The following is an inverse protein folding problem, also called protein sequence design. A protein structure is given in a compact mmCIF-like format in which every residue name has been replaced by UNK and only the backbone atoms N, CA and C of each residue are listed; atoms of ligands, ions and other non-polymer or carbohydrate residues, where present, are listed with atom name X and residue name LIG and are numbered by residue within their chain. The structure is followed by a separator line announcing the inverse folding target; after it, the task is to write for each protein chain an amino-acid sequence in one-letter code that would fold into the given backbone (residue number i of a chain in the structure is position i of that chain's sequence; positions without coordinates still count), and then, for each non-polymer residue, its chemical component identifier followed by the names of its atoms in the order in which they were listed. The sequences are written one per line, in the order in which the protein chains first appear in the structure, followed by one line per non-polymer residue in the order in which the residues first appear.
data_IF_439402758638
#
_entry.id   IF_439402758638
#
_cell.length_a   1.000
_cell.length_b   1.000
_cell.length_c   1.000
_cell.angle_alpha   90.00
_cell.angle_beta   90.00
_cell.angle_gamma   90.00
#
_symmetry.space_group_name_H-M   'P 1'
#
loop_
_entity.id
_entity.type
_entity.pdbx_description
1 polymer ?
#
# COMPACT_ATOMS: atom_id res chain seq x y z
N UNK A 1 30.95 -9.28 18.63
CA UNK A 1 30.46 -11.34 18.50
C UNK A 1 29.32 -11.08 17.95
N UNK A 2 29.11 -10.97 16.71
CA UNK A 2 28.10 -11.61 15.35
C UNK A 2 27.16 -12.76 15.76
N UNK A 3 25.83 -12.66 16.36
CA UNK A 3 25.17 -13.13 16.64
C UNK A 3 24.21 -13.59 15.70
N UNK A 4 24.75 -14.66 15.37
CA UNK A 4 23.56 -14.94 13.79
C UNK A 4 22.40 -15.18 14.25
N UNK A 5 21.21 -14.74 13.46
CA UNK A 5 20.17 -15.07 13.59
C UNK A 5 19.66 -16.03 13.55
N UNK A 6 18.89 -16.15 15.15
CA UNK A 6 18.62 -17.39 15.72
C UNK A 6 17.60 -17.89 14.41
N UNK A 7 17.26 -19.29 13.58
CA UNK A 7 16.08 -19.87 13.43
C UNK A 7 14.46 -19.34 13.66
N UNK A 8 13.60 -18.22 13.25
CA UNK A 8 12.46 -18.21 13.66
C UNK A 8 11.73 -19.78 14.28
N UNK A 9 11.31 -19.58 15.82
CA UNK A 9 10.95 -20.91 16.24
C UNK A 9 9.42 -21.01 15.61
N UNK A 10 9.25 -22.21 15.65
CA UNK A 10 7.68 -22.35 15.27
C UNK A 10 6.66 -21.58 16.10
N UNK A 11 6.96 -20.72 16.56
CA UNK A 11 6.29 -19.56 17.98
C UNK A 11 6.06 -18.42 16.95
N UNK A 12 7.08 -18.09 16.01
CA UNK A 12 6.99 -16.75 15.30
C UNK A 12 6.18 -16.65 14.01
N UNK A 13 6.10 -17.87 13.49
CA UNK A 13 5.42 -18.66 12.61
C UNK A 13 3.87 -18.19 12.64
N UNK A 14 3.06 -18.70 13.78
CA UNK A 14 1.88 -18.48 14.68
C UNK A 14 1.68 -17.50 14.59
N UNK A 15 2.51 -16.89 15.30
CA UNK A 15 2.20 -15.26 15.77
C UNK A 15 1.65 -14.33 14.53
N UNK A 16 2.68 -14.36 13.68
CA UNK A 16 2.61 -13.96 12.42
C UNK A 16 1.50 -14.16 11.71
N UNK A 17 1.14 -14.93 11.56
CA UNK A 17 -0.41 -15.94 11.06
C UNK A 17 -1.36 -15.30 11.49
N UNK A 18 -1.17 -15.16 13.00
CA UNK A 18 -2.12 -14.30 13.48
C UNK A 18 -2.33 -12.75 13.29
N UNK A 19 -1.54 -12.35 13.08
CA UNK A 19 -0.90 -10.54 13.28
C UNK A 19 -1.62 -10.61 11.58
N UNK A 20 -1.21 -11.77 10.62
CA UNK A 20 -1.82 -10.98 9.20
C UNK A 20 -3.45 -11.15 9.12
N UNK A 21 -3.46 -12.34 9.93
CA UNK A 21 -5.04 -12.68 9.92
C UNK A 21 -6.50 -11.53 10.79
N UNK A 22 -5.21 -11.09 11.82
CA UNK A 22 -6.05 -9.53 12.34
C UNK A 22 -6.19 -8.53 11.02
N UNK A 23 -5.11 -8.03 10.43
CA UNK A 23 -5.02 -7.38 9.15
C UNK A 23 -5.93 -7.67 8.26
N UNK A 24 -6.23 -8.88 8.11
CA UNK A 24 -6.91 -8.76 7.06
C UNK A 24 -8.60 -8.91 7.64
N UNK A 25 -8.69 -9.30 8.35
CA UNK A 25 -10.27 -8.88 9.27
C UNK A 25 -10.43 -7.44 8.91
N UNK A 26 -9.38 -6.49 9.85
CA UNK A 26 -9.33 -5.47 10.20
C UNK A 26 -9.64 -4.08 9.19
N UNK A 27 -9.27 -4.75 7.84
CA UNK A 27 -8.79 -4.31 7.01
C UNK A 27 -9.90 -4.29 5.78
N UNK A 28 -10.88 -5.54 6.22
CA UNK A 28 -12.07 -6.16 4.74
C UNK A 28 -13.22 -5.48 5.44
N UNK A 29 -13.04 -5.19 7.03
CA UNK A 29 -14.18 -5.11 7.68
C UNK A 29 -15.02 -3.63 6.79
N UNK A 30 -15.78 -3.34 6.61
CA UNK A 30 -17.00 -2.27 5.93
C UNK A 30 -16.54 -2.20 4.38
N UNK A 31 -15.66 -2.95 3.83
CA UNK A 31 -15.53 -3.11 2.42
C UNK A 31 -16.15 -2.76 1.85
N UNK A 32 -16.19 -1.22 0.61
CA UNK A 32 -17.10 -1.21 -0.19
C UNK A 32 -16.68 -0.73 -1.60
N UNK A 33 -17.09 -1.46 -2.61
CA UNK A 33 -17.05 -0.97 -4.30
C UNK A 33 -15.65 -1.53 -4.84
N UNK A 34 -14.59 -0.57 -5.39
CA UNK A 34 -13.27 -1.08 -6.18
C UNK A 34 -13.50 -2.12 -7.26
N UNK A 35 -14.78 -2.65 -7.64
CA UNK A 35 -15.30 -3.66 -8.74
C UNK A 35 -14.63 -3.48 -9.80
N UNK A 36 -13.74 -2.17 -10.22
CA UNK A 36 -12.80 -2.51 -11.64
C UNK A 36 -11.20 -2.52 -10.82
N UNK A 37 -11.23 -3.12 -9.57
CA UNK A 37 -9.88 -3.24 -9.83
C UNK A 37 -9.77 -5.04 -9.43
N UNK A 38 -10.76 -5.90 -8.65
CA UNK A 38 -11.24 -7.07 -8.88
C UNK A 38 -11.34 -7.27 -10.18
N UNK A 39 -11.84 -6.66 -11.21
CA UNK A 39 -12.54 -6.62 -12.69
C UNK A 39 -11.28 -7.14 -13.36
N UNK A 40 -10.13 -5.94 -13.23
CA UNK A 40 -8.80 -6.19 -13.59
C UNK A 40 -7.73 -6.97 -13.21
N UNK A 41 -8.06 -7.49 -11.99
CA UNK A 41 -7.62 -8.85 -11.16
C UNK A 41 -8.11 -10.68 -11.86
N UNK A 42 -9.02 -10.40 -12.22
CA UNK A 42 -9.97 -11.87 -12.65
C UNK A 42 -9.62 -11.52 -14.11
N UNK A 43 -9.41 -10.66 -14.48
CA UNK A 43 -8.97 -10.01 -16.67
C UNK A 43 -7.85 -11.18 -16.23
N UNK A 44 -6.46 -10.01 -15.50
CA UNK A 44 -5.48 -10.42 -15.79
C UNK A 44 -4.80 -12.14 -15.17
N UNK A 45 -6.05 -12.63 -14.48
CA UNK A 45 -5.44 -14.30 -13.78
C UNK A 45 -6.47 -15.00 -15.28
N UNK A 46 -7.48 -14.44 -15.96
CA UNK A 46 -7.80 -15.87 -16.79
C UNK A 46 -7.03 -15.52 -18.12
N UNK A 47 -6.29 -14.56 -18.40
CA UNK A 47 -5.59 -13.87 -19.56
C UNK A 47 -4.64 -14.81 -19.64
N UNK A 48 -3.69 -14.58 -18.55
CA UNK A 48 -2.12 -15.07 -18.59
C UNK A 48 -2.38 -16.42 -17.63
N UNK A 49 -1.70 -17.22 -17.48
CA UNK A 49 -1.13 -19.12 -17.36
C UNK A 49 -0.33 -18.85 -15.98
N UNK A 50 0.67 -17.48 -15.94
CA UNK A 50 1.55 -17.14 -14.23
C UNK A 50 1.61 -15.55 -14.69
N UNK A 51 1.88 -14.72 -13.66
CA UNK A 51 2.72 -13.44 -13.75
C UNK A 51 2.45 -12.41 -12.41
N UNK A 52 2.83 -11.32 -12.36
CA UNK A 52 2.61 -10.63 -11.70
C UNK A 52 1.43 -9.40 -11.20
N UNK A 53 0.44 -9.19 -10.64
CA UNK A 53 -0.21 -8.32 -11.02
C UNK A 53 0.25 -6.91 -9.69
N UNK A 54 0.12 -5.94 -9.87
CA UNK A 54 0.16 -4.60 -8.98
C UNK A 54 -0.55 -3.75 -8.97
N UNK A 55 -1.49 -3.43 -7.50
CA UNK A 55 -1.76 -2.37 -7.73
C UNK A 55 -0.95 -1.17 -6.84
N UNK A 56 -1.08 0.02 -7.75
CA UNK A 56 -0.13 1.25 -7.06
C UNK A 56 -1.05 2.25 -6.82
N UNK A 57 -0.68 3.24 -5.62
CA UNK A 57 -1.39 4.11 -5.26
C UNK A 57 -0.33 4.79 -4.42
N UNK A 58 -1.31 6.04 -3.93
CA UNK A 58 -0.89 6.78 -2.65
C UNK A 58 -1.21 6.00 -1.08
N UNK A 59 -0.30 7.11 -0.39
CA UNK A 59 -0.89 6.37 1.28
C UNK A 59 -2.20 6.84 1.63
N UNK A 60 -2.82 5.31 2.04
CA UNK A 60 -4.53 5.61 2.64
C UNK A 60 -5.08 5.27 1.29
N UNK A 61 -4.68 5.07 0.23
CA UNK A 61 -5.90 4.73 -0.93
C UNK A 61 -6.95 3.41 -0.84
N UNK A 62 -6.45 2.99 -0.49
CA UNK A 62 -7.38 1.47 0.44
C UNK A 62 -6.57 0.20 -0.10
N UNK A 63 -5.19 0.33 -0.98
CA UNK A 63 -4.42 -0.96 -1.25
C UNK A 63 -4.61 -2.10 -0.49
N UNK A 64 -4.25 -1.88 0.74
CA UNK A 64 -4.47 -3.34 2.20
C UNK A 64 -5.70 -3.69 1.91
N UNK A 65 -6.49 -2.64 1.95
CA UNK A 65 -8.28 -3.26 2.56
C UNK A 65 -8.49 -4.39 0.99
N UNK A 66 -8.36 -3.59 -0.52
CA UNK A 66 -8.54 -4.19 -1.48
C UNK A 66 -7.57 -5.63 -1.46
N UNK A 67 -6.78 -5.64 -1.11
CA UNK A 67 -6.15 -7.03 -0.93
C UNK A 67 -6.33 -7.98 0.12
N UNK A 68 -6.68 -7.77 1.17
CA UNK A 68 -7.29 -8.29 2.33
C UNK A 68 -8.78 -8.95 1.81
N UNK A 69 -9.07 -7.99 1.57
CA UNK A 69 -10.87 -8.41 0.95
C UNK A 69 -10.90 -9.44 -0.54
N UNK A 70 -9.86 -9.41 -1.20
CA UNK A 70 -9.41 -10.47 -2.19
C UNK A 70 -8.67 -11.89 -1.14
N UNK A 71 -8.25 -11.52 -0.44
CA UNK A 71 -7.31 -12.92 0.75
C UNK A 71 -9.37 -13.21 1.18
N UNK A 72 -10.16 -12.67 1.68
CA UNK A 72 -11.29 -13.21 2.75
C UNK A 72 -12.11 -13.76 1.38
N UNK A 73 -12.33 -13.05 0.33
CA UNK A 73 -13.63 -14.19 -0.56
C UNK A 73 -12.97 -14.82 -0.69
N UNK A 74 -11.86 -15.33 -1.41
CA UNK A 74 -10.84 -16.24 -2.24
C UNK A 74 -10.82 -17.04 -1.97
N UNK A 75 -10.84 -17.95 -0.18
CA UNK A 75 -10.47 -18.50 0.64
C UNK A 75 -11.11 -19.60 0.92
N UNK A 76 -10.59 -20.97 0.74
CA UNK A 76 -10.19 -21.61 -0.47
C UNK A 76 -11.58 -22.11 -1.17
N UNK A 77 -12.03 -21.60 -2.23
CA UNK A 77 -13.03 -21.88 -3.23
C UNK A 77 -12.45 -22.81 -4.50
N UNK A 78 -11.61 -22.03 -4.93
CA UNK A 78 -10.85 -22.09 -6.43
C UNK A 78 -9.31 -21.85 -6.24
N UNK A 79 -8.66 -21.38 -5.44
CA UNK A 79 -7.47 -21.29 -5.00
C UNK A 79 -6.52 -21.05 -3.57
N UNK A 80 -5.44 -21.54 -4.08
CA UNK A 80 -4.36 -21.60 -2.68
C UNK A 80 -3.83 -19.93 -2.53
N UNK A 81 -4.12 -19.15 -1.18
CA UNK A 81 -4.21 -17.63 -1.40
C UNK A 81 -3.14 -18.06 -0.44
N UNK A 82 -1.96 -17.01 -0.45
CA UNK A 82 -1.03 -16.85 0.94
C UNK A 82 -0.70 -15.32 0.69
N UNK A 83 -1.05 -14.88 2.03
CA UNK A 83 -1.30 -12.92 2.57
C UNK A 83 0.52 -13.36 2.98
N UNK A 84 0.79 -11.56 2.73
CA UNK A 84 2.02 -11.15 3.55
C UNK A 84 1.78 -9.52 3.65
N UNK A 85 2.27 -9.31 4.44
CA UNK A 85 2.01 -7.50 4.68
C UNK A 85 3.68 -7.54 5.16
N UNK A 86 4.32 -6.26 4.27
CA UNK A 86 5.46 -5.67 4.75
C UNK A 86 5.05 -4.81 5.73
N UNK A 87 4.26 -3.64 5.91
CA UNK A 87 4.47 -2.88 6.24
C UNK A 87 4.23 -3.11 8.15
N UNK A 88 4.06 -4.56 8.50
CA UNK A 88 4.20 -5.01 9.69
C UNK A 88 5.48 -4.82 10.43
N UNK A 89 5.89 -3.84 11.05
CA UNK A 89 7.36 -3.95 12.15
C UNK A 89 7.65 -5.47 11.76
N UNK A 90 9.33 -5.56 11.29
CA UNK A 90 9.92 -6.74 11.64
C UNK A 90 9.89 -7.14 10.50
N UNK A 91 8.56 -7.19 9.45
CA UNK A 91 7.86 -8.27 8.31
C UNK A 91 8.69 -7.80 7.04
N UNK A 92 9.30 -6.44 6.97
CA UNK A 92 9.98 -6.39 5.76
C UNK A 92 11.89 -6.40 5.61
N UNK A 93 11.60 -7.40 6.04
CA UNK A 93 13.26 -8.55 5.59
C UNK A 93 13.28 -9.42 5.06
N UNK A 94 13.67 -9.98 4.01
CA UNK A 94 13.68 -10.29 2.83
C UNK A 94 14.20 -12.05 3.69
N UNK A 95 14.38 -12.47 4.85
CA UNK A 95 14.51 -13.82 5.62
C UNK A 95 12.77 -14.45 5.97
N UNK A 96 12.91 -13.12 6.84
CA UNK A 96 10.98 -13.23 7.36
C UNK A 96 10.10 -13.38 6.28
N UNK A 97 10.31 -12.79 4.73
CA UNK A 97 9.78 -12.95 4.03
C UNK A 97 9.48 -14.69 3.40
N UNK A 98 11.10 -15.31 3.52
CA UNK A 98 11.23 -16.45 2.39
C UNK A 98 10.83 -17.08 3.32
N UNK A 99 11.16 -17.34 4.63
CA UNK A 99 10.85 -18.09 5.69
C UNK A 99 9.18 -18.16 5.51
N UNK A 100 8.39 -17.36 5.82
CA UNK A 100 6.99 -17.53 6.19
C UNK A 100 6.19 -17.96 5.10
N UNK A 101 6.79 -17.76 3.72
CA UNK A 101 6.39 -17.87 2.29
C UNK A 101 6.38 -19.27 2.31
N UNK A 102 7.71 -20.14 2.31
CA UNK A 102 8.35 -21.34 1.99
C UNK A 102 6.94 -22.59 2.49
N UNK A 103 7.10 -21.52 4.39
CA UNK A 103 6.32 -22.72 5.44
C UNK A 103 4.63 -22.88 5.05
N UNK A 104 4.02 -21.91 4.83
CA UNK A 104 2.71 -21.26 3.95
C UNK A 104 2.54 -22.14 3.13
N UNK A 105 3.82 -22.38 1.70
CA UNK A 105 3.46 -22.99 1.23
C UNK A 105 3.74 -24.70 1.60
N UNK A 106 4.16 -25.37 2.54
CA UNK A 106 4.37 -26.48 2.64
C UNK A 106 3.41 -27.15 3.31
N UNK A 107 2.88 -26.39 4.29
CA UNK A 107 1.66 -26.30 4.99
C UNK A 107 0.67 -26.57 4.40
N UNK A 108 0.32 -25.77 3.34
CA UNK A 108 -0.98 -25.89 2.27
C UNK A 108 -1.19 -26.92 1.31
N UNK A 109 0.37 -27.32 1.39
CA UNK A 109 0.18 -28.54 0.17
C UNK A 109 0.71 -29.70 0.72
N UNK A 110 0.25 -30.54 1.98
CA UNK A 110 0.67 -31.21 2.40
C UNK A 110 0.93 -32.78 1.91
N UNK A 111 -0.36 -32.95 1.17
CA UNK A 111 0.21 -33.85 0.30
C UNK A 111 1.35 -34.24 -1.01
N UNK A 112 1.98 -32.65 -1.27
CA UNK A 112 3.62 -33.35 -2.33
C UNK A 112 4.21 -33.19 -0.67
N UNK A 113 4.86 -34.36 -1.35
CA UNK A 113 5.93 -34.71 -0.22
C UNK A 113 7.37 -33.46 -0.48
N UNK A 114 7.01 -32.13 -0.27
CA UNK A 114 7.38 -31.04 -0.11
C UNK A 114 9.04 -31.39 0.92
N UNK A 115 9.79 -30.80 0.62
CA UNK A 115 11.06 -30.63 1.42
C UNK A 115 10.76 -29.98 3.03
N UNK A 116 11.26 -30.51 4.14
CA UNK A 116 11.14 -29.49 4.96
C UNK A 116 11.98 -27.91 4.79
N UNK A 117 11.59 -26.85 5.21
CA UNK A 117 12.26 -26.09 5.54
C UNK A 117 14.05 -26.08 5.40
N UNK A 118 14.86 -25.94 4.77
CA UNK A 118 16.50 -26.02 5.04
C UNK A 118 16.81 -24.83 5.62
N UNK A 119 18.00 -25.30 6.41
CA UNK A 119 18.54 -24.23 7.53
C UNK A 119 18.69 -22.29 6.38
N UNK A 120 19.34 -23.31 5.22
CA UNK A 120 19.53 -22.18 4.19
C UNK A 120 18.44 -21.67 3.06
N UNK A 121 17.15 -21.62 3.65
CA UNK A 121 16.01 -21.33 2.72
C UNK A 121 15.77 -20.04 2.30
N UNK A 122 16.33 -19.32 3.22
CA UNK A 122 16.47 -17.39 3.05
C UNK A 122 17.57 -17.29 2.37
N UNK A 123 18.94 -17.93 2.08
CA UNK A 123 19.83 -17.61 1.05
C UNK A 123 19.61 -17.78 -0.42
N UNK A 124 18.90 -16.61 -0.80
CA UNK A 124 18.29 -16.21 -2.25
C UNK A 124 17.26 -16.34 -2.40
N UNK A 125 16.48 -16.60 -3.65
CA UNK A 125 15.43 -17.41 -4.02
C UNK A 125 15.15 -18.88 -4.67
N UNK A 126 16.38 -19.50 -4.14
CA UNK A 126 16.53 -21.38 -4.92
C UNK A 126 15.17 -21.58 -4.18
N UNK A 127 15.28 -22.02 -3.13
CA UNK A 127 14.22 -22.80 -2.26
C UNK A 127 12.84 -22.53 -2.61
N UNK A 128 12.58 -20.86 -2.69
CA UNK A 128 11.07 -20.51 -3.05
C UNK A 128 11.14 -20.71 -4.13
N UNK A 129 12.06 -21.00 -5.80
CA UNK A 129 11.77 -20.93 -6.84
C UNK A 129 11.49 -22.64 -7.06
N UNK A 130 12.23 -23.66 -6.07
CA UNK A 130 11.90 -24.95 -6.10
C UNK A 130 10.73 -25.29 -6.00
N UNK A 131 10.03 -25.03 -4.51
CA UNK A 131 9.00 -25.11 -4.37
C UNK A 131 7.72 -24.40 -5.32
N UNK A 132 7.84 -23.03 -5.92
CA UNK A 132 7.38 -23.01 -6.69
C UNK A 132 7.19 -23.96 -8.13
N UNK A 133 7.92 -24.50 -8.38
CA UNK A 133 8.10 -25.23 -10.15
C UNK A 133 7.05 -26.43 -9.37
N UNK A 134 7.65 -27.38 -7.98
CA UNK A 134 7.37 -28.51 -7.82
C UNK A 134 5.13 -28.47 -7.32
N UNK A 135 4.98 -26.85 -7.01
CA UNK A 135 3.80 -27.00 -6.96
C UNK A 135 3.25 -26.72 -8.06
N UNK A 136 3.61 -26.21 -9.40
CA UNK A 136 3.47 -25.90 -10.60
C UNK A 136 2.87 -27.37 -11.09
N UNK A 137 3.73 -28.33 -11.06
CA UNK A 137 4.11 -29.72 -11.84
C UNK A 137 2.21 -30.35 -10.99
N UNK A 138 2.21 -30.43 -9.51
CA UNK A 138 1.45 -30.46 -9.44
C UNK A 138 0.09 -30.25 -9.47
N UNK A 139 -0.13 -28.49 -9.59
CA UNK A 139 -0.97 -28.22 -10.19
C UNK A 139 -1.59 -28.66 -11.68
N UNK A 140 -0.62 -29.15 -12.78
CA UNK A 140 -0.59 -29.39 -13.78
C UNK A 140 -1.31 -30.99 -13.73
N UNK A 141 -0.75 -32.01 -12.65
CA UNK A 141 -1.62 -33.31 -12.61
C UNK A 141 -2.51 -33.38 -12.31
N UNK A 142 -3.33 -32.52 -11.44
CA UNK A 142 -4.69 -32.31 -10.93
C UNK A 142 -5.57 -31.52 -11.81
N UNK A 143 -5.02 -30.69 -13.06
CA UNK A 143 -6.67 -30.63 -13.54
C UNK A 143 -7.86 -30.87 -13.55
N UNK A 144 -8.14 -32.34 -13.28
CA UNK A 144 -9.24 -33.06 -13.57
C UNK A 144 -10.11 -32.92 -11.86
N UNK A 145 -9.57 -32.25 -10.63
CA UNK A 145 -9.74 -32.59 -10.09
C UNK A 145 -10.56 -31.68 -9.34
N UNK A 146 -11.40 -30.96 -8.64
CA UNK A 146 -12.09 -30.18 -7.81
C UNK A 146 -11.16 -29.27 -6.84
N UNK A 147 -9.92 -29.69 -6.62
CA UNK A 147 -8.64 -29.27 -5.82
C UNK A 147 -8.17 -27.82 -6.43
N UNK A 148 -8.07 -26.72 -5.96
CA UNK A 148 -7.90 -25.70 -6.34
C UNK A 148 -6.61 -25.58 -7.77
N UNK A 149 -6.83 -24.49 -8.38
CA UNK A 149 -5.85 -24.74 -10.11
C UNK A 149 -4.91 -23.53 -9.81
N UNK A 150 -4.81 -22.91 -8.97
CA UNK A 150 -3.73 -21.82 -8.62
C UNK A 150 -3.48 -21.77 -7.57
N UNK A 151 -2.12 -21.27 -7.20
CA UNK A 151 -1.26 -20.35 -6.20
C UNK A 151 -1.17 -19.02 -5.81
N UNK A 152 -1.85 -18.13 -5.21
CA UNK A 152 -1.75 -17.10 -5.35
C UNK A 152 -1.03 -16.26 -4.05
N UNK A 153 0.06 -15.43 -4.47
CA UNK A 153 1.10 -14.94 -3.23
C UNK A 153 0.53 -14.04 -3.26
N UNK A 154 0.22 -12.98 -2.32
CA UNK A 154 -0.23 -11.84 -1.95
C UNK A 154 0.38 -11.18 -1.42
N UNK A 155 1.22 -10.41 -1.61
CA UNK A 155 2.64 -8.81 -0.68
C UNK A 155 1.87 -7.47 -1.16
N UNK A 156 1.49 -7.15 0.38
CA UNK A 156 0.86 -6.15 0.85
C UNK A 156 2.18 -5.13 1.18
N UNK A 157 2.10 -4.16 0.53
CA UNK A 157 3.12 -2.90 1.19
C UNK A 157 4.58 -3.26 0.50
N UNK A 158 4.76 -3.56 -0.73
CA UNK A 158 6.48 -3.77 -1.28
C UNK A 158 7.46 -2.45 -1.16
N UNK A 159 7.05 -1.28 -1.23
CA UNK A 159 7.42 -0.33 -0.96
C UNK A 159 7.99 -0.03 0.58
N UNK A 160 7.67 -0.70 1.47
CA UNK A 160 8.25 -1.09 2.81
C UNK A 160 9.02 -1.66 2.89
N UNK A 161 9.98 -2.46 2.29
CA UNK A 161 10.52 -3.35 2.06
C UNK A 161 12.44 -2.77 2.10
N UNK A 162 13.28 -3.35 2.96
CA UNK A 162 14.17 -2.52 3.62
C UNK A 162 15.34 -3.39 2.69
N UNK A 163 15.73 -2.63 1.42
CA UNK A 163 16.43 -3.17 0.02
C UNK A 163 17.92 -2.26 0.30
N UNK A 164 18.35 -1.75 1.10
CA UNK A 164 19.27 -1.87 1.50
C UNK A 164 20.72 -2.91 2.27
N UNK A 165 19.53 -3.56 2.86
CA UNK A 165 19.34 -5.08 3.34
C UNK A 165 19.82 -6.25 2.37
N UNK A 166 19.53 -6.07 1.27
CA UNK A 166 19.88 -6.81 0.30
C UNK A 166 20.90 -6.30 -0.91
N UNK A 167 22.02 -7.50 -1.27
CA UNK A 167 22.60 -6.85 -2.46
C UNK A 167 22.52 -6.26 -3.63
N UNK A 168 22.94 -5.22 -3.80
CA UNK A 168 22.77 -4.50 -5.42
C UNK A 168 22.09 -5.32 -6.33
N UNK A 169 21.32 -5.05 -7.37
CA UNK A 169 21.14 -5.45 -8.34
C UNK A 169 20.31 -6.67 -8.36
N UNK A 170 20.00 -6.98 -7.22
CA UNK A 170 19.31 -8.62 -7.13
C UNK A 170 17.63 -8.04 -6.86
N UNK A 171 16.74 -8.73 -7.27
CA UNK A 171 15.07 -8.19 -7.30
C UNK A 171 14.54 -8.24 -5.61
N UNK A 172 13.83 -7.16 -5.18
CA UNK A 172 13.15 -6.85 -4.41
C UNK A 172 12.74 -8.40 -3.55
N UNK A 173 12.60 -8.59 -2.40
CA UNK A 173 12.46 -9.69 -1.75
C UNK A 173 12.85 -10.89 -2.38
N UNK A 174 14.09 -11.21 -3.26
CA UNK A 174 14.52 -12.39 -3.87
C UNK A 174 13.30 -13.02 -5.07
N UNK A 175 12.01 -12.11 -5.09
CA UNK A 175 11.03 -12.79 -5.79
C UNK A 175 11.66 -13.18 -7.15
N UNK A 176 11.13 -14.35 -7.78
CA UNK A 176 11.58 -15.02 -8.92
C UNK A 176 11.40 -14.10 -10.20
N UNK A 177 12.07 -13.98 -11.39
CA UNK A 177 12.26 -13.33 -12.25
C UNK A 177 11.38 -14.22 -13.28
N UNK A 178 11.54 -15.47 -13.31
CA UNK A 178 10.87 -16.44 -13.84
C UNK A 178 9.73 -16.92 -13.19
N UNK A 179 8.52 -17.16 -13.31
CA UNK A 179 7.29 -18.07 -12.64
C UNK A 179 6.99 -19.07 -13.26
N UNK A 180 6.45 -20.13 -12.71
CA UNK A 180 6.28 -21.55 -13.31
C UNK A 180 4.61 -21.26 -13.40
N UNK A 181 3.90 -22.00 -14.43
CA UNK A 181 3.01 -21.99 -14.49
C UNK A 181 1.64 -22.45 -13.43
N UNK A 182 0.44 -21.90 -13.00
CA UNK A 182 -0.27 -21.82 -12.36
C UNK A 182 0.17 -20.78 -10.87
N UNK A 183 0.94 -19.98 -10.69
CA UNK A 183 1.58 -19.39 -9.95
C UNK A 183 1.90 -17.59 -10.36
N UNK A 184 1.07 -17.20 -9.26
CA UNK A 184 0.64 -15.45 -9.49
C UNK A 184 1.14 -15.04 -8.17
N UNK A 185 1.82 -13.48 -8.44
CA UNK A 185 1.84 -12.70 -7.25
C UNK A 185 1.12 -11.70 -7.59
N UNK A 186 0.14 -11.22 -6.34
CA UNK A 186 -0.67 -9.82 -6.37
C UNK A 186 -0.08 -8.92 -5.37
N UNK A 187 0.69 -7.86 -5.93
CA UNK A 187 1.24 -6.97 -5.03
C UNK A 187 0.61 -5.81 -5.13
N UNK A 188 0.52 -4.97 -3.63
CA UNK A 188 0.91 -3.56 -3.89
C UNK A 188 1.55 -2.59 -3.43
N UNK A 189 1.69 -1.70 -3.53
CA UNK A 189 2.96 -0.44 -3.28
C UNK A 189 2.75 1.00 -3.63
N UNK A 190 3.21 1.74 -2.90
CA UNK A 190 3.21 3.58 -3.62
C UNK A 190 4.17 3.24 -4.94
N UNK A 191 3.55 4.48 -5.73
CA UNK A 191 4.74 5.00 -6.47
C UNK A 191 6.02 5.19 -7.12
N UNK A 192 6.65 5.16 -7.44
CA UNK A 192 8.20 5.25 -7.87
C UNK A 192 8.78 5.56 -8.72
N UNK A 193 9.86 6.05 -9.61
CA UNK A 193 10.38 6.64 -10.19
C UNK A 193 11.02 5.28 -10.46
N UNK A 194 10.52 4.89 -12.03
CA UNK A 194 11.05 3.55 -12.71
C UNK A 194 12.19 3.08 -12.21
N UNK A 195 13.29 3.27 -12.83
CA UNK A 195 14.78 3.54 -12.20
C UNK A 195 14.70 2.50 -10.61
N UNK A 196 13.79 3.22 -9.98
CA UNK A 196 14.16 2.74 -8.64
C UNK A 196 12.82 1.47 -8.36
N UNK A 197 12.54 1.25 -9.53
CA UNK A 197 11.59 0.34 -9.07
C UNK A 197 12.11 -1.51 -8.03
N UNK A 198 13.52 -1.66 -7.94
CA UNK A 198 13.91 -2.81 -7.79
C UNK A 198 12.84 -4.43 -8.24
N UNK A 199 11.99 -4.13 -9.05
CA UNK A 199 11.30 -5.24 -9.34
C UNK A 199 11.70 -5.79 -11.01
N UNK A 200 12.52 -6.78 -10.90
CA UNK A 200 13.12 -7.18 -12.34
C UNK A 200 12.52 -9.09 -12.50
N UNK A 201 11.57 -8.63 -13.44
CA UNK A 201 10.25 -9.28 -13.61
C UNK A 201 10.31 -10.13 -15.19
N UNK A 202 10.52 -11.29 -14.92
CA UNK A 202 10.95 -11.88 -16.60
C UNK A 202 9.55 -12.93 -17.01
N UNK A 203 8.25 -12.06 -16.79
CA UNK A 203 6.91 -13.10 -16.03
C UNK A 203 6.11 -11.92 -17.20
N UNK A 204 4.95 -12.53 -17.44
CA UNK A 204 3.87 -11.54 -17.96
C UNK A 204 3.33 -10.84 -16.46
N UNK A 205 3.14 -9.37 -16.51
CA UNK A 205 2.93 -8.27 -15.54
C UNK A 205 2.20 -7.30 -15.89
N UNK A 206 0.90 -6.73 -14.81
CA UNK A 206 0.30 -5.85 -15.12
C UNK A 206 0.10 -4.81 -13.67
N UNK A 207 0.21 -3.55 -14.09
CA UNK A 207 -0.14 -2.90 -13.35
C UNK A 207 -1.47 -2.46 -13.32
N UNK A 208 -2.22 -1.80 -12.19
CA UNK A 208 -3.37 -1.04 -12.32
C UNK A 208 -2.72 0.28 -11.11
N UNK A 209 -2.68 1.55 -11.53
CA UNK A 209 -2.61 2.58 -10.77
C UNK A 209 -3.71 3.58 -10.76
N UNK A 210 -4.20 3.07 -9.23
CA UNK A 210 -5.36 4.03 -8.62
C UNK A 210 -5.55 5.43 -9.28
N UNK A 211 -4.48 5.87 -9.52
CA UNK A 211 -4.41 7.31 -9.97
C UNK A 211 -5.35 8.00 -11.08
N UNK A 212 -5.43 6.63 -11.92
CA UNK A 212 -5.93 6.36 -13.66
C UNK A 212 -7.61 6.17 -13.33
N UNK A 213 -8.06 6.22 -12.08
CA UNK A 213 -9.22 6.14 -11.89
C UNK A 213 -9.97 6.68 -11.26
N UNK A 214 -10.37 8.04 -11.25
CA UNK A 214 -10.37 9.42 -10.22
C UNK A 214 -12.27 9.55 -10.42
N UNK A 215 -12.49 8.34 -11.06
CA UNK A 215 -13.84 8.60 -11.06
C UNK A 215 -15.06 7.57 -10.66
N UNK A 216 -13.94 6.44 -10.50
CA UNK A 216 -14.66 5.01 -10.03
C UNK A 216 -13.97 4.88 -8.40
N UNK A 217 -13.31 5.77 -8.25
CA UNK A 217 -12.56 5.68 -7.30
C UNK A 217 -13.66 7.39 -6.18
N UNK A 218 -14.24 8.32 -6.75
CA UNK A 218 -14.76 9.07 -5.99
C UNK A 218 -16.31 8.44 -6.25
N UNK A 219 -17.06 7.68 -6.90
CA UNK A 219 -17.91 6.39 -6.44
C UNK A 219 -18.01 5.27 -5.49
N UNK A 220 -16.38 5.27 -5.27
CA UNK A 220 -16.74 4.49 -4.59
C UNK A 220 -16.77 5.08 -3.04
N UNK A 221 -15.97 6.28 -2.67
CA UNK A 221 -15.90 6.89 -1.44
C UNK A 221 -17.70 7.31 -1.25
N UNK A 222 -18.35 7.79 -2.11
CA UNK A 222 -19.17 8.34 -2.06
C UNK A 222 -20.31 7.21 -1.31
N UNK A 223 -20.21 6.17 -2.18
CA UNK A 223 -21.10 4.78 -1.63
C UNK A 223 -20.47 4.60 -0.27
N UNK A 224 -19.34 4.58 -0.09
CA UNK A 224 -18.59 4.25 1.34
C UNK A 224 -19.52 5.15 2.31
N UNK A 225 -19.03 6.47 2.15
CA UNK A 225 -19.75 7.41 3.45
C UNK A 225 -21.52 7.00 3.28
N UNK A 226 -22.13 6.99 2.28
CA UNK A 226 -23.49 6.85 2.24
C UNK A 226 -23.89 5.23 3.19
N UNK A 227 -23.10 4.81 2.94
CA UNK A 227 -23.43 3.15 3.81
C UNK A 227 -23.42 3.44 5.33
N UNK A 228 -21.97 3.89 5.31
CA UNK A 228 -21.76 4.43 6.65
C UNK A 228 -22.79 5.09 7.83
N UNK A 229 -22.92 6.07 7.11
CA UNK A 229 -23.91 7.13 7.42
C UNK A 229 -25.17 6.30 7.93
N UNK A 230 -25.78 5.38 6.99
CA UNK A 230 -26.86 4.93 6.79
C UNK A 230 -26.95 3.73 8.08
N UNK A 231 -25.52 3.45 8.70
CA UNK A 231 -25.32 2.46 10.09
C UNK A 231 -25.81 2.92 11.46
N UNK A 232 -26.49 2.04 11.70
CA UNK A 232 -27.07 2.05 13.17
C UNK A 232 -26.12 3.14 14.83
N UNK A 233 -24.60 3.17 14.13
CA UNK A 233 -23.95 3.76 15.09
C UNK A 233 -24.39 5.32 14.75
N UNK A 234 -24.36 5.76 13.41
CA UNK A 234 -24.51 7.22 13.04
C UNK A 234 -25.81 7.77 13.05
N UNK A 235 -27.00 7.15 13.42
CA UNK A 235 -28.25 7.34 13.90
C UNK A 235 -28.60 8.36 14.81
N UNK A 236 -27.05 8.46 16.01
CA UNK A 236 -27.35 9.10 17.04
C UNK A 236 -26.36 10.16 17.16
N UNK A 237 -25.51 10.54 15.63
CA UNK A 237 -24.87 11.81 15.24
C UNK A 237 -25.82 13.03 15.12
N UNK A 238 -25.66 14.01 15.64
CA UNK A 238 -26.66 15.41 15.74
C UNK A 238 -26.69 15.69 14.36
N UNK A 239 -28.17 15.80 13.81
CA UNK A 239 -28.75 15.99 12.75
C UNK A 239 -27.51 17.12 11.83
N UNK A 240 -27.04 17.89 12.34
CA UNK A 240 -25.84 18.74 11.71
C UNK A 240 -24.75 18.12 10.76
N UNK A 241 -24.57 16.91 11.42
CA UNK A 241 -23.24 16.57 10.62
C UNK A 241 -23.70 15.50 9.68
N UNK A 242 -25.46 14.83 10.08
CA UNK A 242 -25.52 14.24 8.59
C UNK A 242 -25.90 15.62 7.54
N UNK A 243 -26.48 16.49 7.61
CA UNK A 243 -26.64 17.42 7.04
C UNK A 243 -25.29 17.88 6.21
N UNK A 244 -24.06 18.40 7.04
CA UNK A 244 -23.18 18.80 6.94
C UNK A 244 -22.42 17.20 5.56
N UNK A 245 -22.49 16.32 6.04
CA UNK A 245 -21.75 15.11 5.10
C UNK A 245 -22.17 14.74 4.11
N UNK A 246 -24.04 14.83 4.32
CA UNK A 246 -24.83 14.83 2.57
C UNK A 246 -24.67 16.27 1.85
N UNK A 247 -24.23 17.16 2.51
CA UNK A 247 -23.90 18.24 1.79
C UNK A 247 -22.71 18.27 0.91
N UNK A 248 -21.33 17.91 1.55
CA UNK A 248 -20.11 17.15 1.21
C UNK A 248 -20.19 16.28 -0.05
N UNK A 249 -21.06 14.72 -0.28
CA UNK A 249 -21.12 13.92 -0.44
C UNK A 249 -21.67 14.38 -1.66
N UNK A 250 -22.90 15.53 -1.78
CA UNK A 250 -23.45 16.17 -3.18
C UNK A 250 -22.95 17.18 -3.62
N UNK A 251 -22.12 17.84 -3.05
CA UNK A 251 -21.27 18.96 -3.61
C UNK A 251 -20.21 18.24 -4.95
N UNK A 252 -20.07 17.08 -4.76
CA UNK A 252 -19.03 16.51 -5.96
C UNK A 252 -17.48 16.78 -5.59
N UNK A 253 -17.32 18.00 -4.26
CA UNK A 253 -16.48 18.32 -4.00
C UNK A 253 -15.41 16.99 -3.53
N UNK A 254 -13.67 17.34 -4.50
CA UNK A 254 -12.78 16.86 -5.02
C UNK A 254 -12.11 16.22 -3.24
N UNK A 255 -12.67 16.87 -2.49
CA UNK A 255 -12.04 17.23 -1.02
C UNK A 255 -11.89 15.56 -0.34
N UNK A 256 -12.60 14.91 -0.79
CA UNK A 256 -12.35 13.13 -0.31
C UNK A 256 -11.92 12.07 -1.20
N UNK A 257 -10.68 11.92 -1.61
CA UNK A 257 -9.93 11.46 -2.61
C UNK A 257 -9.64 10.35 -1.78
N UNK A 258 -9.51 9.93 -0.76
CA UNK A 258 -8.59 9.35 0.10
C UNK A 258 -9.81 8.54 1.08
N UNK A 259 -9.69 7.23 1.08
CA UNK A 259 -10.37 6.27 2.00
C UNK A 259 -9.72 6.58 3.33
N UNK A 260 -8.46 6.60 3.78
CA UNK A 260 -7.82 6.48 4.84
C UNK A 260 -8.77 7.95 5.70
N UNK A 261 -8.30 8.95 5.25
CA UNK A 261 -8.95 10.12 5.53
C UNK A 261 -10.74 10.15 6.15
N UNK A 262 -11.33 9.39 5.09
CA UNK A 262 -12.74 9.50 5.16
C UNK A 262 -12.90 8.89 6.03
N UNK A 263 -12.25 7.84 5.98
CA UNK A 263 -13.16 6.61 7.49
C UNK A 263 -12.56 7.14 9.26
N UNK A 264 -11.53 7.52 9.05
CA UNK A 264 -10.93 8.35 10.10
C UNK A 264 -11.75 9.20 10.65
N UNK A 265 -12.21 10.22 9.76
CA UNK A 265 -12.77 11.46 10.28
C UNK A 265 -14.38 10.44 10.01
N UNK A 266 -14.91 9.78 9.79
CA UNK A 266 -16.15 9.29 10.41
C UNK A 266 -15.94 8.42 11.59
N UNK A 267 -15.12 7.98 11.46
CA UNK A 267 -15.23 7.01 12.87
C UNK A 267 -14.90 8.18 14.14
N UNK A 268 -14.05 9.49 13.99
CA UNK A 268 -13.79 10.80 14.97
C UNK A 268 -15.34 10.85 15.38
N UNK A 269 -16.21 11.39 13.97
CA UNK A 269 -17.28 11.72 14.33
C UNK A 269 -18.37 10.58 15.22
N UNK A 270 -18.27 9.28 14.83
CA UNK A 270 -18.59 8.72 15.91
C UNK A 270 -18.57 8.62 17.12
N UNK A 271 -17.19 8.36 17.50
CA UNK A 271 -16.51 8.73 18.93
C UNK A 271 -17.02 10.06 19.78
N UNK A 272 -17.98 11.08 18.97
CA UNK A 272 -18.30 12.37 19.69
C UNK A 272 -16.63 13.46 19.67
N UNK A 273 -15.56 12.99 18.74
CA UNK A 273 -14.54 13.90 18.67
C UNK A 273 -14.67 15.30 18.16
N UNK A 274 -15.45 15.32 17.48
CA UNK A 274 -16.26 16.40 16.61
C UNK A 274 -17.77 16.93 17.47
N UNK A 275 -17.94 17.94 17.93
CA UNK A 275 -18.81 18.80 18.70
C UNK A 275 -19.94 19.48 17.42
N UNK A 276 -18.97 19.85 16.54
CA UNK A 276 -19.87 20.95 15.23
C UNK A 276 -18.75 20.50 14.12
N UNK A 277 -20.04 20.34 12.79
CA UNK A 277 -18.83 20.18 11.06
C UNK A 277 -18.02 20.88 11.06
N UNK A 278 -17.60 22.13 11.51
CA UNK A 278 -16.57 23.10 11.31
C UNK A 278 -14.94 22.75 11.80
N UNK A 279 -15.12 22.09 12.59
CA UNK A 279 -13.94 21.72 13.37
C UNK A 279 -13.21 20.54 12.64
N UNK A 280 -14.43 19.68 11.65
CA UNK A 280 -13.62 18.47 10.70
C UNK A 280 -11.94 19.43 9.71
N UNK A 281 -12.12 20.79 9.23
CA UNK A 281 -11.73 21.23 8.30
C UNK A 281 -10.77 21.77 8.71
N UNK A 282 -10.72 21.75 10.23
CA UNK A 282 -9.40 22.60 10.83
C UNK A 282 -8.81 22.06 12.21
N UNK A 283 -8.89 20.67 12.09
CA UNK A 283 -8.60 19.46 12.96
C UNK A 283 -8.64 18.29 12.52
N UNK A 284 -7.66 17.70 12.67
CA UNK A 284 -7.35 16.36 12.52
C UNK A 284 -7.43 15.29 13.51
N UNK A 285 -8.21 14.07 13.35
CA UNK A 285 -8.64 13.16 14.10
C UNK A 285 -6.93 12.49 14.90
N UNK A 286 -6.71 12.52 16.21
CA UNK A 286 -5.62 12.41 16.48
C UNK A 286 -4.50 11.32 15.72
N UNK A 287 -5.33 9.80 15.33
CA UNK A 287 -5.13 8.80 14.61
C UNK A 287 -4.49 9.09 13.36
N UNK A 288 -4.58 10.62 12.43
CA UNK A 288 -4.66 11.06 11.69
C UNK A 288 -3.44 12.19 11.01
N UNK A 289 -3.01 12.63 12.58
CA UNK A 289 -2.38 13.47 13.01
C UNK A 289 -0.60 12.76 13.06
N UNK A 290 -1.00 11.46 13.81
CA UNK A 290 -0.02 10.38 14.12
C UNK A 290 0.27 10.12 13.13
N UNK A 291 -0.48 9.95 11.90
CA UNK A 291 0.23 9.45 10.68
C UNK A 291 0.95 10.40 10.01
N UNK A 292 0.43 11.72 9.92
CA UNK A 292 0.64 12.56 8.88
C UNK A 292 2.06 12.74 9.62
N UNK A 293 2.62 12.51 11.02
CA UNK A 293 3.51 13.18 11.57
C UNK A 293 4.79 11.66 11.11
N UNK A 294 4.23 10.45 11.21
CA UNK A 294 5.28 9.38 10.43
C UNK A 294 5.60 10.01 9.17
N UNK A 295 4.75 10.07 8.17
CA UNK A 295 5.18 10.21 7.22
C UNK A 295 6.13 11.89 6.61
N UNK A 296 5.67 12.84 7.56
CA UNK A 296 6.84 13.83 7.76
C UNK A 296 8.35 13.08 8.52
N UNK A 297 8.21 12.17 9.08
CA UNK A 297 9.85 11.77 9.83
C UNK A 297 10.16 11.43 8.54
N UNK A 298 9.30 10.35 7.85
CA UNK A 298 9.72 9.39 6.39
C UNK A 298 10.57 10.35 5.51
N UNK A 299 9.82 11.75 5.26
CA UNK A 299 10.29 13.26 4.30
C UNK A 299 11.56 13.44 4.92
N UNK A 300 11.26 13.71 5.79
CA UNK A 300 13.02 14.38 6.12
C UNK A 300 14.18 13.61 6.66
N UNK A 301 13.71 12.04 6.62
CA UNK A 301 14.94 10.87 6.39
C UNK A 301 15.74 11.31 5.07
N UNK A 302 16.24 12.42 5.13
CA UNK A 302 17.29 13.09 3.96
C UNK A 302 18.71 13.28 4.43
N UNK A 303 19.91 13.45 4.36
CA UNK A 303 21.10 14.21 4.65
C UNK A 303 20.22 15.52 4.81
N UNK A 304 20.28 16.29 4.03
CA UNK A 304 20.06 17.82 3.96
C UNK A 304 18.26 18.07 4.49
N UNK A 305 18.30 18.36 5.63
CA UNK A 305 16.91 18.62 5.83
C UNK A 305 16.93 20.15 6.00
N UNK A 306 17.43 20.57 6.22
CA UNK A 306 17.15 22.23 5.86
C UNK A 306 16.58 22.74 4.90
N UNK A 307 17.13 22.14 3.32
CA UNK A 307 16.79 22.37 2.11
C UNK A 307 14.98 22.00 1.93
N UNK A 308 15.22 20.28 2.39
CA UNK A 308 13.82 19.46 2.26
C UNK A 308 13.09 20.39 3.11
N UNK A 309 12.95 20.90 4.26
CA UNK A 309 12.18 22.06 4.77
C UNK A 309 11.57 22.81 4.13
N UNK A 310 12.44 23.59 3.47
CA UNK A 310 12.22 24.66 2.28
C UNK A 310 11.35 24.16 1.12
N UNK A 311 11.85 22.86 0.60
CA UNK A 311 11.66 22.50 -0.49
C UNK A 311 9.78 21.97 -0.26
N UNK A 312 9.63 21.52 1.10
CA UNK A 312 8.00 21.02 1.37
C UNK A 312 7.46 21.91 1.96
N UNK A 313 7.97 22.71 2.61
CA UNK A 313 7.09 24.20 2.95
C UNK A 313 6.47 25.16 1.48
N UNK A 314 7.62 25.05 0.27
CA UNK A 314 6.79 25.37 -0.98
C UNK A 314 5.73 24.36 -1.22
N UNK A 315 5.46 23.44 -1.42
CA UNK A 315 4.93 22.55 -1.63
C UNK A 315 3.33 22.52 -0.67
N UNK A 316 3.62 22.68 0.56
CA UNK A 316 2.36 22.77 1.14
C UNK A 316 1.96 24.05 1.36
N UNK A 317 2.22 25.08 0.62
CA UNK A 317 1.50 26.23 0.02
C UNK A 317 0.83 26.69 -0.77
N UNK A 318 1.29 25.44 -2.25
CA UNK A 318 0.66 24.95 -3.51
C UNK A 318 -0.58 24.57 -3.00
N UNK A 319 -2.20 24.93 -3.65
CA UNK A 319 -2.86 24.12 -4.05
C UNK A 319 -3.04 23.05 -5.09
N UNK A 320 -2.32 23.88 -6.44
CA UNK A 320 -1.99 23.32 -7.63
C UNK A 320 -0.74 22.65 -8.06
N UNK A 321 -0.21 21.87 -8.82
CA UNK A 321 0.84 21.01 -8.87
C UNK A 321 1.87 22.14 -9.35
N UNK A 322 3.17 22.23 -8.96
CA UNK A 322 4.12 23.31 -8.87
C UNK A 322 5.11 22.56 -9.98
N UNK A 323 6.04 22.75 -10.76
CA UNK A 323 7.10 22.24 -11.60
C UNK A 323 8.31 22.28 -10.81
N UNK A 324 9.11 21.76 -10.75
CA UNK A 324 10.67 21.97 -10.63
C UNK A 324 11.23 23.15 -10.67
N UNK A 325 11.27 23.41 -11.71
CA UNK A 325 11.74 25.28 -12.34
C UNK A 325 11.02 25.96 -11.29
N UNK A 326 9.94 26.40 -10.70
CA UNK A 326 9.37 26.85 -10.28
C UNK A 326 9.47 26.98 -8.91
N UNK A 327 9.88 25.53 -8.10
CA UNK A 327 10.55 25.63 -6.55
C UNK A 327 11.84 26.08 -6.99
N UNK A 328 12.51 25.71 -7.24
CA UNK A 328 14.05 26.03 -7.75
C UNK A 328 13.82 27.68 -7.84
N UNK A 329 12.96 28.33 -8.45
CA UNK A 329 13.03 29.85 -8.67
C UNK A 329 12.49 30.59 -7.18
N UNK A 330 11.79 30.08 -6.73
CA UNK A 330 10.95 30.65 -5.58
C UNK A 330 11.67 30.41 -4.33
N UNK A 331 13.03 29.18 -4.48
CA UNK A 331 14.01 29.28 -3.04
C UNK A 331 15.20 29.57 -3.93
N UNK A 332 15.20 30.27 -4.75
CA UNK A 332 16.92 30.53 -5.27
C UNK A 332 18.02 29.52 -5.31
N UNK A 333 17.89 28.51 -6.23
CA UNK A 333 18.18 26.73 -5.77
C UNK A 333 18.62 26.58 -6.71
N UNK A 334 19.30 25.45 -7.47
CA UNK A 334 19.60 24.62 -8.15
C UNK A 334 18.23 23.72 -8.65
N UNK A 335 18.08 23.22 -9.28
CA UNK A 335 16.69 22.45 -10.21
C UNK A 335 16.98 20.81 -9.81
N UNK A 336 18.24 20.82 -10.18
CA UNK A 336 19.00 19.37 -9.63
C UNK A 336 18.66 18.97 -8.38
N UNK A 337 19.13 19.56 -7.43
CA UNK A 337 19.09 19.16 -6.08
C UNK A 337 17.31 19.86 -5.70
N UNK A 338 16.63 20.23 -6.09
CA UNK A 338 14.71 20.48 -6.10
C UNK A 338 14.67 18.70 -6.27
N UNK A 339 15.48 18.82 -7.84
CA UNK A 339 14.69 17.06 -8.64
C UNK A 339 15.06 15.71 -7.55
N UNK A 340 16.08 15.91 -6.78
CA UNK A 340 16.89 14.97 -6.31
C UNK A 340 15.73 14.91 -5.21
N UNK A 341 15.37 15.66 -4.49
CA UNK A 341 14.72 15.91 -3.26
C UNK A 341 13.22 15.27 -3.88
N UNK A 342 12.53 15.85 -4.81
CA UNK A 342 11.11 15.57 -5.32
C UNK A 342 11.01 13.75 -5.28
N UNK A 343 11.97 13.73 -6.41
CA UNK A 343 12.40 11.98 -6.33
C UNK A 343 12.36 11.21 -5.34
N UNK A 344 13.43 11.31 -4.32
CA UNK A 344 12.92 10.88 -3.10
C UNK A 344 11.63 10.49 -2.29
N UNK A 345 10.87 11.81 -2.55
CA UNK A 345 9.87 11.94 -1.84
C UNK A 345 8.59 11.20 -3.04
N UNK A 346 8.50 11.25 -4.18
CA UNK A 346 7.80 10.41 -4.93
C UNK A 346 6.55 9.27 -4.42
N UNK A 347 6.78 8.72 -3.58
CA UNK A 347 5.80 8.07 -2.97
C UNK A 347 4.74 9.08 -1.94
N UNK A 348 4.66 10.21 -1.59
CA UNK A 348 4.33 11.33 -1.21
C UNK A 348 3.70 12.54 -2.36
N UNK A 349 4.18 12.25 -3.27
CA UNK A 349 3.72 13.04 -4.55
C UNK A 349 2.82 12.43 -5.13
N UNK A 350 2.26 13.24 -5.86
CA UNK A 350 0.86 13.83 -6.71
C UNK A 350 1.69 14.26 -8.30
N UNK A 351 1.75 13.94 -9.49
CA UNK A 351 2.71 13.73 -10.69
C UNK A 351 1.50 14.33 -11.93
N UNK A 352 1.54 15.70 -12.23
CA UNK A 352 0.91 15.68 -13.32
C UNK A 352 1.87 16.15 -14.23
N UNK A 353 1.19 16.33 -15.76
CA UNK A 353 2.12 16.55 -16.84
C UNK A 353 1.16 17.79 -17.28
N UNK A 354 1.75 19.24 -17.03
CA UNK A 354 1.32 20.29 -17.53
C UNK A 354 1.92 21.37 -18.48
N UNK A 355 1.47 21.25 -19.83
CA UNK A 355 2.32 21.89 -20.74
C UNK A 355 3.85 21.00 -20.84
N UNK A 356 3.83 19.93 -20.67
CA UNK A 356 4.52 18.97 -21.49
C UNK A 356 5.79 18.92 -20.43
N UNK A 357 5.37 19.23 -18.97
CA UNK A 357 6.52 19.30 -17.97
C UNK A 357 6.12 18.54 -16.81
N UNK A 358 7.10 17.98 -16.12
CA UNK A 358 6.27 17.77 -15.01
C UNK A 358 6.43 18.87 -13.66
N UNK A 359 4.45 18.20 -12.78
CA UNK A 359 4.24 19.52 -12.23
C UNK A 359 4.04 18.41 -10.94
N UNK A 360 4.14 19.23 -9.60
CA UNK A 360 4.45 18.21 -8.19
C UNK A 360 3.10 18.74 -7.26
N UNK A 361 2.65 17.91 -7.07
CA UNK A 361 2.00 18.13 -5.60
C UNK A 361 1.42 17.19 -4.57
N UNK A 362 1.56 17.51 -3.45
CA UNK A 362 1.27 16.44 -2.19
C UNK A 362 0.46 15.59 -2.58
N UNK A 363 0.04 14.13 -1.92
CA UNK A 363 -0.45 13.28 -2.44
C UNK A 363 -1.94 13.25 -1.77
N UNK A 364 -1.99 14.19 -0.91
CA UNK A 364 -3.57 14.35 -0.07
C UNK A 364 -3.35 15.82 0.13
N UNK A 365 -4.64 16.51 0.37
CA UNK A 365 -4.95 17.81 0.71
C UNK A 365 -4.66 18.01 2.20
N UNK A 366 -5.63 17.06 2.87
CA UNK A 366 -5.44 17.18 4.34
C UNK A 366 -3.95 17.28 5.17
N UNK A 367 -3.02 15.78 4.74
CA UNK A 367 -1.56 16.01 4.65
C UNK A 367 -1.12 17.15 4.69
N UNK A 368 -1.57 17.96 3.73
CA UNK A 368 -0.63 18.91 3.11
C UNK A 368 -0.96 20.23 3.97
N UNK A 369 -2.52 20.56 4.76
CA UNK A 369 -2.96 21.31 5.40
C UNK A 369 -2.20 21.09 6.50
N UNK A 370 -2.28 20.10 7.42
CA UNK A 370 -1.53 19.90 8.48
C UNK A 370 -0.25 20.15 8.51
N UNK A 371 0.93 19.84 7.62
CA UNK A 371 1.86 20.05 6.98
C UNK A 371 1.90 21.87 7.17
N UNK A 372 1.32 23.06 6.49
CA UNK A 372 1.10 23.96 6.33
C UNK A 372 1.25 24.54 8.25
N UNK A 373 -0.03 23.64 8.91
CA UNK A 373 0.20 24.96 9.99
C UNK A 373 1.43 24.01 11.09
N UNK A 374 1.67 22.90 10.99
CA UNK A 374 2.55 22.17 11.81
C UNK A 374 4.29 22.88 11.25
N UNK A 375 4.48 23.16 9.96
CA UNK A 375 5.83 24.31 9.80
C UNK A 375 5.24 25.75 10.20
N UNK A 376 4.83 26.24 10.34
CA UNK A 376 3.98 27.81 10.85
C UNK A 376 4.97 27.42 11.78
N UNK A 377 4.22 26.35 13.02
CA UNK A 377 4.33 26.62 14.38
C UNK A 377 5.93 26.17 14.93
N UNK A 378 6.89 25.47 13.90
CA UNK A 378 8.43 25.20 14.23
C UNK A 378 9.10 26.56 13.78
N UNK A 379 8.50 27.08 12.89
CA UNK A 379 9.08 28.34 12.87
C UNK A 379 9.16 29.96 13.94
N UNK A 380 7.77 29.36 14.66
CA UNK A 380 7.87 30.44 16.28
C UNK A 380 8.80 30.03 17.44
N UNK A 381 9.17 28.63 17.16
CA UNK A 381 10.11 27.83 18.45
C UNK A 381 11.53 27.73 17.89
N UNK A 382 12.25 28.52 16.80
CA UNK A 382 13.35 28.92 16.04
C UNK A 382 13.51 30.58 16.69
#
# INVERSE_FOLDING_TARGET
MNSTPRPPTVNNYLETQQQFTEVINTKSANFIGRDFVFTAINSFLHRYNRGYFTIIGSPGSGKSAMLAKYVQENSPKNYQVIYYNAELEGKNHVEEFLTYICCQIIAKFPNLSLANLPDNAAEGSWFLSLLLQQISDYLKSNQGSQTYQKLIIVIDGLNCIKRNLQPAGTNIFYLPRYLPQGVYFLLSRRPFVTTNSGLLIEAPMQSLNLADYPEENKQDIQTYMQTTLNSQNFFRVLADFNFWLKHKVKEKTNDFNNFKYVSAILTAISENFYTQPEQIEISLPPELATDCQQHLEKILDVENQDFAVEVLQCLAQQTQPISVTEIANLLDADEFDVEEILENWFEFLQVEIINQIKAYKLYDQYFRQWLREFLKTRRSKM
#
